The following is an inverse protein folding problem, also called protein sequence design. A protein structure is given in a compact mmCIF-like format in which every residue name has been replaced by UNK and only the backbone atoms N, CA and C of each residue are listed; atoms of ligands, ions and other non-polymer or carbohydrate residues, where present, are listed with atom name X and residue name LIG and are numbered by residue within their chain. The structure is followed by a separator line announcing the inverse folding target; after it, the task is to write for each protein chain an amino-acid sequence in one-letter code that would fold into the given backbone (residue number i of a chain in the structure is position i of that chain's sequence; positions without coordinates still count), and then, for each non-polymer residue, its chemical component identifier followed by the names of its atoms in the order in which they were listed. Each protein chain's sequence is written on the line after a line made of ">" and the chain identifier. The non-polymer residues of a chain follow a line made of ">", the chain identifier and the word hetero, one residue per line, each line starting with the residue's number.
data_IF_471633509183
#
_entry.id   IF_471633509183
#
_cell.length_a   1.000
_cell.length_b   1.000
_cell.length_c   1.000
_cell.angle_alpha   90.00
_cell.angle_beta   90.00
_cell.angle_gamma   90.00
#
_symmetry.space_group_name_H-M   'P 1'
#
loop_
_entity.id
_entity.type
_entity.pdbx_description
1 polymer ?
#
# COMPACT_ATOMS: atom_id res chain seq x y z
N UNK A 1 2.31 17.19 5.24
CA UNK A 1 1.55 16.29 6.69
C UNK A 1 2.67 16.32 7.50
N UNK A 2 2.33 16.65 8.41
CA UNK A 2 3.26 16.85 9.95
C UNK A 2 3.41 15.42 10.82
N UNK A 3 4.36 14.85 11.05
CA UNK A 3 4.64 13.23 11.58
C UNK A 3 4.30 13.31 13.11
N UNK A 4 3.09 13.42 13.84
CA UNK A 4 2.79 13.41 14.91
C UNK A 4 3.04 12.31 15.81
N UNK A 5 2.53 11.11 14.65
CA UNK A 5 2.72 9.98 15.31
C UNK A 5 1.62 9.28 15.94
N UNK A 6 0.33 10.08 16.36
CA UNK A 6 -0.65 10.06 15.89
C UNK A 6 -1.88 9.24 14.99
N UNK A 7 -1.24 9.50 14.15
CA UNK A 7 -2.09 9.33 12.42
C UNK A 7 -1.46 8.05 11.77
N UNK A 8 -1.72 7.53 11.77
CA UNK A 8 -1.21 6.39 10.31
C UNK A 8 -2.04 7.19 9.39
N UNK A 9 -0.83 7.06 8.13
CA UNK A 9 -1.26 7.86 7.09
C UNK A 9 -1.24 6.62 5.75
N UNK A 10 -1.76 7.05 4.28
CA UNK A 10 -1.33 6.13 3.46
C UNK A 10 -1.45 7.29 2.27
N UNK A 11 -1.26 7.06 1.04
CA UNK A 11 -0.90 7.56 0.07
C UNK A 11 -0.58 6.07 -1.06
N UNK A 12 -1.47 6.79 -2.48
CA UNK A 12 -1.84 5.68 -3.50
C UNK A 12 -1.20 6.47 -4.79
N UNK A 13 -0.53 6.30 -5.30
CA UNK A 13 -0.19 6.55 -6.75
C UNK A 13 0.30 6.32 -7.88
N UNK A 14 0.45 6.41 -8.97
CA UNK A 14 1.13 6.22 -10.34
C UNK A 14 2.16 5.30 -9.81
N UNK A 15 2.88 4.39 -10.49
CA UNK A 15 4.18 3.65 -10.46
C UNK A 15 5.50 4.88 -10.99
N UNK A 16 5.16 5.83 -11.80
CA UNK A 16 5.87 6.85 -12.51
C UNK A 16 6.00 8.12 -11.61
N UNK A 17 5.24 8.34 -10.42
CA UNK A 17 5.08 9.10 -9.54
C UNK A 17 6.26 8.61 -8.21
N UNK A 18 6.86 7.81 -8.10
CA UNK A 18 7.40 7.03 -7.14
C UNK A 18 9.00 7.46 -8.20
N UNK A 19 9.98 7.49 -7.02
CA UNK A 19 11.58 7.95 -7.18
C UNK A 19 12.39 7.46 -5.85
N UNK A 20 13.44 6.21 -6.87
CA UNK A 20 13.98 6.17 -5.56
C UNK A 20 14.76 7.07 -4.91
N UNK A 21 15.07 7.56 -3.32
CA UNK A 21 15.85 8.38 -2.73
C UNK A 21 16.72 7.46 -2.23
N UNK A 22 17.75 6.92 -2.53
CA UNK A 22 18.55 6.25 -1.62
C UNK A 22 18.34 4.63 -1.33
N UNK A 23 17.39 3.97 -2.12
CA UNK A 23 16.90 2.60 -1.74
C UNK A 23 15.76 2.69 -0.87
N UNK A 24 15.14 3.93 -0.87
CA UNK A 24 13.70 4.07 -0.31
C UNK A 24 12.53 4.80 -1.40
N UNK A 25 11.42 4.34 -1.74
CA UNK A 25 10.74 4.80 -2.44
C UNK A 25 9.66 5.90 -1.89
N UNK A 26 10.20 7.16 -2.44
CA UNK A 26 9.33 8.67 -2.37
C UNK A 26 8.34 8.83 -3.03
N UNK A 27 7.66 9.55 -2.40
CA UNK A 27 6.58 10.59 -3.69
C UNK A 27 6.93 11.65 -4.36
N UNK A 28 7.08 11.54 -5.45
CA UNK A 28 7.95 12.69 -6.31
C UNK A 28 6.34 14.17 -6.10
N UNK A 29 5.19 14.28 -6.36
CA UNK A 29 4.11 14.80 -6.35
C UNK A 29 3.15 14.36 -5.79
N UNK A 30 2.91 15.34 -4.90
CA UNK A 30 1.93 14.62 -3.39
C UNK A 30 0.27 15.21 -3.96
N UNK A 31 0.53 15.64 -5.27
CA UNK A 31 -0.98 16.76 -5.60
C UNK A 31 -1.57 15.47 -6.16
N UNK A 32 -0.61 14.90 -7.20
CA UNK A 32 -0.98 13.71 -8.04
C UNK A 32 -1.16 12.43 -7.03
N UNK A 33 -1.24 12.26 -6.21
CA UNK A 33 -1.45 11.14 -4.91
C UNK A 33 -2.48 10.78 -4.34
N UNK A 34 -3.51 9.94 -4.16
CA UNK A 34 -4.52 9.85 -3.50
C UNK A 34 -4.08 10.11 -2.04
N UNK A 35 -4.39 10.61 -0.99
CA UNK A 35 -4.13 10.54 0.38
C UNK A 35 -5.09 10.25 1.60
N UNK A 36 -4.56 9.75 2.30
CA UNK A 36 -5.21 9.48 3.55
C UNK A 36 -5.26 9.63 5.30
N UNK A 37 -5.71 9.94 6.31
CA UNK A 37 -5.35 9.72 7.49
C UNK A 37 -5.96 9.46 8.23
N UNK A 38 -6.08 8.75 9.64
CA UNK A 38 -7.34 8.40 10.28
C UNK A 38 -7.37 9.64 10.96
N UNK A 39 -6.23 11.01 11.09
CA UNK A 39 -6.99 12.04 11.63
C UNK A 39 -8.09 12.71 10.72
N UNK A 40 -8.59 12.27 9.79
CA UNK A 40 -10.08 12.29 8.98
C UNK A 40 -11.33 11.53 9.92
N UNK A 41 -10.91 10.70 10.50
CA UNK A 41 -11.95 9.99 10.71
C UNK A 41 -12.49 8.85 9.64
N UNK A 42 -13.73 9.01 9.91
CA UNK A 42 -14.54 8.02 8.74
C UNK A 42 -14.83 8.75 7.21
N UNK A 43 -13.83 9.70 7.08
CA UNK A 43 -14.08 10.64 5.82
C UNK A 43 -13.13 10.26 4.65
N UNK A 44 -13.40 9.61 3.62
CA UNK A 44 -12.34 9.50 2.61
C UNK A 44 -12.52 10.25 1.62
N UNK A 45 -12.44 10.33 0.98
CA UNK A 45 -12.24 11.61 -0.46
C UNK A 45 -13.34 12.77 -0.36
N UNK A 46 -13.72 13.25 0.69
CA UNK A 46 -14.88 13.80 1.25
C UNK A 46 -16.12 13.05 1.12
N UNK A 47 -15.82 11.77 1.30
CA UNK A 47 -17.26 11.07 1.79
C UNK A 47 -17.27 10.42 2.86
N UNK A 48 -18.39 10.42 3.68
CA UNK A 48 -18.69 9.40 4.76
C UNK A 48 -18.68 7.99 4.60
N UNK A 49 -17.47 7.10 5.49
CA UNK A 49 -17.79 5.91 5.40
C UNK A 49 -18.64 5.59 6.87
N UNK A 50 -19.35 4.48 6.39
CA UNK A 50 -20.21 3.80 7.57
C UNK A 50 -19.83 2.24 7.51
N UNK A 51 -20.77 1.74 8.61
CA UNK A 51 -20.28 0.07 8.73
C UNK A 51 -20.94 -0.47 7.29
N UNK A 52 -21.81 0.11 6.61
CA UNK A 52 -22.47 -0.13 5.07
C UNK A 52 -21.37 0.05 4.30
N UNK A 53 -20.04 0.87 4.15
CA UNK A 53 -19.41 0.48 3.30
C UNK A 53 -18.69 -0.50 2.81
N UNK A 54 -18.34 -0.87 1.76
CA UNK A 54 -18.01 -1.95 1.51
C UNK A 54 -16.51 -1.50 0.77
N UNK A 55 -15.27 -2.38 1.20
CA UNK A 55 -13.91 -2.08 0.29
C UNK A 55 -13.47 -1.51 -1.09
N UNK A 56 -14.66 -2.37 -2.14
CA UNK A 56 -14.72 -2.44 -3.02
C UNK A 56 -15.58 -0.79 -3.68
N UNK A 57 -16.39 -0.16 -3.08
CA UNK A 57 -17.04 1.18 -3.26
C UNK A 57 -15.59 2.52 -2.67
N UNK A 58 -14.29 1.91 -1.86
CA UNK A 58 -13.40 2.26 -1.36
C UNK A 58 -12.64 1.95 -2.06
N UNK A 59 -12.64 1.31 -2.91
CA UNK A 59 -11.75 1.18 -4.34
C UNK A 59 -12.34 1.92 -5.15
N UNK A 60 -13.41 1.99 -5.92
CA UNK A 60 -13.61 2.63 -6.71
C UNK A 60 -13.11 4.02 -6.58
N UNK A 61 -13.55 4.54 -5.26
CA UNK A 61 -13.14 6.08 -4.75
C UNK A 61 -12.36 6.49 -4.99
N UNK A 62 -10.98 6.01 -4.79
CA UNK A 62 -9.49 5.63 -4.81
C UNK A 62 -9.26 5.64 -6.40
N UNK A 63 -9.46 5.14 -6.91
CA UNK A 63 -9.53 5.02 -8.41
C UNK A 63 -10.30 6.02 -9.31
N UNK A 64 -10.75 6.89 -9.22
CA UNK A 64 -11.92 7.82 -9.02
C UNK A 64 -10.77 9.44 -9.30
N UNK A 65 -10.45 9.03 -8.05
CA UNK A 65 -8.65 10.05 -8.08
C UNK A 65 -8.08 9.83 -8.24
N UNK A 66 -7.62 8.91 -9.08
CA UNK A 66 -6.10 8.55 -9.54
C UNK A 66 -6.44 8.47 -11.26
N UNK A 67 -7.20 8.85 -12.37
CA UNK A 67 -7.52 8.30 -13.43
C UNK A 67 -6.37 8.24 -14.54
N UNK A 68 -5.39 8.94 -14.17
CA UNK A 68 -3.97 8.86 -14.81
C UNK A 68 -3.31 7.57 -14.71
N UNK A 69 -3.80 6.85 -13.34
CA UNK A 69 -3.31 6.14 -12.42
C UNK A 69 -3.16 4.28 -13.02
N UNK A 70 -4.28 4.27 -13.62
CA UNK A 70 -5.12 2.98 -14.41
C UNK A 70 -4.34 2.63 -15.55
N UNK A 71 -3.50 1.77 -14.80
CA UNK A 71 -2.96 0.44 -16.65
C UNK A 71 -3.87 -0.29 -17.09
N UNK A 72 -3.86 -0.56 -18.08
CA UNK A 72 -4.85 -1.51 -18.88
C UNK A 72 -4.56 -2.64 -18.75
N UNK A 73 -3.70 -3.15 -17.83
CA UNK A 73 -3.70 -4.62 -17.83
C UNK A 73 -3.00 -4.59 -15.74
N UNK A 74 -3.84 -5.22 -15.17
CA UNK A 74 -3.35 -5.60 -13.52
C UNK A 74 -2.06 -6.45 -13.41
N UNK A 75 -0.87 -6.08 -12.80
CA UNK A 75 -0.19 -7.00 -12.31
C UNK A 75 -0.25 -8.24 -11.60
N UNK A 76 -0.29 -9.20 -12.49
CA UNK A 76 -0.80 -10.58 -12.04
C UNK A 76 0.21 -11.13 -10.81
N UNK A 77 1.65 -10.73 -10.80
CA UNK A 77 2.41 -11.29 -10.09
C UNK A 77 1.91 -10.18 -8.33
N UNK A 78 1.69 -9.04 -8.29
CA UNK A 78 1.46 -8.05 -7.26
C UNK A 78 0.10 -8.83 -6.93
N UNK A 79 -0.77 -8.84 -7.58
CA UNK A 79 -2.25 -9.74 -7.43
C UNK A 79 -2.08 -11.30 -6.67
N UNK A 80 -1.20 -12.00 -7.18
CA UNK A 80 -0.84 -13.46 -6.90
C UNK A 80 -0.86 -13.04 -4.96
N UNK A 81 0.79 -12.20 -5.42
CA UNK A 81 1.29 -12.19 -3.92
C UNK A 81 0.84 -12.08 -3.00
N UNK A 82 -0.16 -10.82 -3.19
CA UNK A 82 -0.84 -9.90 -2.44
C UNK A 82 -2.35 -10.87 -1.55
N UNK A 83 -2.85 -12.15 -2.63
CA UNK A 83 -3.49 -12.54 -2.70
C UNK A 83 -3.20 -14.23 -1.51
N UNK A 84 -2.01 -14.34 -1.62
CA UNK A 84 -1.15 -15.15 -0.09
C UNK A 84 -0.99 -14.11 0.60
N UNK A 85 -0.92 -12.96 0.87
CA UNK A 85 -0.24 -12.19 1.84
C UNK A 85 -1.68 -11.97 3.14
N UNK A 86 -3.13 -12.17 2.15
CA UNK A 86 -4.22 -12.21 2.63
C UNK A 86 -4.56 -12.93 3.49
N UNK A 87 -4.69 -14.65 2.85
CA UNK A 87 -4.72 -15.50 3.60
C UNK A 87 -3.76 -15.73 4.41
N UNK A 88 -2.63 -15.31 4.49
CA UNK A 88 -1.77 -15.56 5.75
C UNK A 88 -2.62 -14.85 6.54
N UNK A 89 -2.81 -13.76 6.56
CA UNK A 89 -3.44 -12.42 7.52
C UNK A 89 -4.46 -13.23 8.54
N UNK A 90 -5.55 -13.78 7.20
CA UNK A 90 -6.69 -14.07 7.70
C UNK A 90 -6.53 -15.16 8.79
N UNK A 91 -5.97 -16.39 8.10
CA UNK A 91 -5.60 -18.04 8.90
C UNK A 91 -5.06 -17.77 10.00
N UNK A 92 -4.06 -16.70 10.41
CA UNK A 92 -3.27 -16.24 11.35
C UNK A 92 -4.01 -15.21 12.43
N UNK A 93 -5.09 -14.67 11.91
CA UNK A 93 -5.47 -13.71 12.55
C UNK A 93 -4.48 -12.30 13.07
N UNK A 94 -3.41 -12.17 12.09
CA UNK A 94 -2.45 -11.02 12.36
C UNK A 94 -2.40 -10.54 11.00
N UNK A 95 -1.69 -9.07 12.09
CA UNK A 95 -1.08 -8.35 10.89
C UNK A 95 0.18 -8.23 10.16
N UNK A 96 0.44 -7.81 8.55
CA UNK A 96 1.64 -7.94 8.16
C UNK A 96 2.51 -6.91 8.91
N UNK A 97 4.14 -7.31 9.04
CA UNK A 97 5.14 -5.96 9.36
C UNK A 97 6.11 -6.34 8.33
N UNK A 98 5.84 -5.35 7.44
CA UNK A 98 6.72 -4.51 6.62
C UNK A 98 8.20 -4.15 6.99
N UNK A 99 8.46 -3.88 8.38
CA UNK A 99 9.69 -3.61 8.71
C UNK A 99 9.40 -3.35 10.37
N UNK A 100 10.63 -3.58 10.80
CA UNK A 100 11.26 -3.22 12.21
C UNK A 100 12.58 -3.23 12.35
N UNK A 101 13.33 -2.29 13.04
CA UNK A 101 14.59 -1.84 13.70
C UNK A 101 15.40 -3.57 13.83
N UNK A 102 14.94 -4.46 13.79
CA UNK A 102 15.77 -5.63 14.35
C UNK A 102 15.07 -6.73 13.23
N UNK A 103 14.75 -6.17 12.53
CA UNK A 103 14.40 -6.99 11.10
C UNK A 103 15.28 -7.70 9.84
N UNK A 104 15.65 -8.54 9.74
CA UNK A 104 16.53 -8.89 8.15
C UNK A 104 15.32 -8.88 6.94
N UNK A 105 15.84 -7.67 5.99
CA UNK A 105 14.84 -7.51 5.11
C UNK A 105 14.76 -8.95 3.77
N UNK A 106 15.82 -10.02 4.00
CA UNK A 106 16.08 -11.23 3.06
C UNK A 106 14.62 -11.99 3.70
N UNK A 107 14.30 -11.91 4.92
CA UNK A 107 12.81 -12.93 5.65
C UNK A 107 11.49 -12.60 5.04
N UNK A 108 11.65 -11.19 4.11
CA UNK A 108 10.51 -11.33 3.71
C UNK A 108 9.62 -10.06 5.10
N UNK A 109 8.34 -9.92 4.66
CA UNK A 109 7.18 -10.23 5.34
C UNK A 109 6.67 -10.54 6.88
N UNK A 110 7.10 -10.40 7.81
CA UNK A 110 6.22 -11.25 8.91
C UNK A 110 4.86 -10.71 9.00
N UNK A 111 3.93 -11.99 9.29
CA UNK A 111 2.74 -12.10 10.18
C UNK A 111 2.25 -12.66 10.94
N UNK A 112 2.23 -11.22 11.87
CA UNK A 112 2.07 -11.59 13.44
C UNK A 112 3.25 -11.96 14.08
N UNK A 113 3.92 -10.49 14.31
CA UNK A 113 5.48 -9.99 15.49
C UNK A 113 5.58 -11.34 16.08
N UNK A 114 6.98 -11.75 16.11
CA UNK A 114 7.25 -13.10 16.77
C UNK A 114 6.84 -14.14 16.59
N UNK A 115 5.87 -14.11 15.74
CA UNK A 115 5.15 -15.35 14.61
C UNK A 115 6.06 -16.67 14.11
N UNK A 116 7.81 -16.15 13.38
CA UNK A 116 7.99 -16.55 12.68
C UNK A 116 7.08 -16.92 11.59
N UNK A 117 6.29 -16.45 11.03
CA UNK A 117 5.51 -16.52 9.61
C UNK A 117 5.78 -15.71 8.66
N UNK A 118 6.46 -15.81 7.20
CA UNK A 118 6.80 -14.98 6.32
C UNK A 118 6.06 -15.32 5.48
N UNK A 119 6.22 -14.04 4.54
CA UNK A 119 5.92 -13.97 2.88
C UNK A 119 7.00 -13.26 2.30
N UNK A 120 7.14 -13.70 1.11
CA UNK A 120 8.34 -12.86 0.31
C UNK A 120 8.15 -11.64 0.27
N UNK A 121 8.86 -10.81 0.36
CA UNK A 121 8.84 -9.45 -0.33
C UNK A 121 8.07 -9.10 -1.39
N UNK A 122 6.94 -7.69 -1.21
CA UNK A 122 6.40 -8.06 -2.75
C UNK A 122 7.29 -7.89 -3.39
N UNK A 123 6.37 -8.43 -5.24
CA UNK A 123 7.63 -8.04 -6.12
C UNK A 123 7.84 -6.61 -6.60
N UNK A 124 8.63 -6.50 -7.37
CA UNK A 124 9.12 -5.23 -7.76
C UNK A 124 8.35 -4.13 -8.66
N UNK A 125 8.13 -3.06 -7.94
CA UNK A 125 7.14 -2.20 -9.04
C UNK A 125 7.69 -2.38 -10.53
N UNK A 126 6.99 -2.88 -11.42
CA UNK A 126 7.64 -2.80 -13.00
C UNK A 126 7.96 -1.60 -13.81
N UNK A 127 9.09 -1.51 -14.19
CA UNK A 127 9.91 -0.33 -14.14
C UNK A 127 8.88 0.13 -15.61
N UNK A 128 8.62 1.76 -15.13
CA UNK A 128 8.39 2.41 -16.27
C UNK A 128 9.56 2.18 -16.58
N UNK A 129 9.64 1.93 -18.49
CA UNK A 129 11.03 1.29 -19.02
C UNK A 129 12.03 2.38 -19.39
N UNK A 130 13.26 1.67 -18.27
CA UNK A 130 14.21 2.60 -18.76
C UNK A 130 14.38 2.40 -20.28
N UNK A 131 14.31 3.17 -21.22
CA UNK A 131 14.60 3.17 -22.55
C UNK A 131 15.98 3.20 -22.25
N UNK A 132 16.91 2.42 -22.92
CA UNK A 132 18.49 2.62 -22.73
C UNK A 132 19.06 3.28 -24.09
#
# INVERSE_FOLDING_TARGET
>A
MSSSGVHWRLAVTAAENMVDEGGNLSLHDWEAAFTYTTGTGAEIAGRSVTGATTPAEIADVIVESLPSAIGDAADQAYVQWYARLLDLVHHYHALPVAYADCSNPADGWEVGWGGNVYVSTPPPIPSAGCTH
#
